data_IF_136894835518
#
_entry.id   IF_136894835518
#
_cell.length_a   1.000
_cell.length_b   1.000
_cell.length_c   1.000
_cell.angle_alpha   90.00
_cell.angle_beta   90.00
_cell.angle_gamma   90.00
#
_symmetry.space_group_name_H-M   'P 1'
#
loop_
_entity.id
_entity.type
_entity.pdbx_description
1 polymer ?
#
# COMPACT_ATOMS: atom_id res chain seq x y z
N UNK A 1 -8.32 -21.29 -67.23
CA UNK A 1 -9.03 -19.25 -66.62
C UNK A 1 -10.28 -20.30 -66.08
N UNK A 2 -10.63 -19.76 -64.42
CA UNK A 2 -11.30 -19.66 -63.92
C UNK A 2 -11.12 -19.54 -62.42
N UNK A 3 -10.61 -18.56 -61.88
CA UNK A 3 -10.54 -17.61 -60.69
C UNK A 3 -11.95 -17.47 -59.94
N UNK A 4 -12.66 -18.18 -59.72
CA UNK A 4 -13.75 -18.24 -59.06
C UNK A 4 -14.32 -18.78 -57.51
N UNK A 5 -13.15 -19.64 -56.70
CA UNK A 5 -13.67 -20.83 -55.95
C UNK A 5 -12.75 -19.55 -54.76
N UNK A 6 -11.97 -18.42 -54.72
CA UNK A 6 -11.64 -17.88 -53.65
C UNK A 6 -11.58 -16.65 -52.88
N UNK A 7 -12.72 -16.37 -53.14
CA UNK A 7 -13.46 -14.85 -52.69
C UNK A 7 -14.66 -14.77 -51.95
N UNK A 8 -14.98 -16.32 -51.21
CA UNK A 8 -16.18 -16.86 -50.16
C UNK A 8 -15.42 -17.01 -49.43
N UNK A 9 -14.25 -16.99 -48.78
CA UNK A 9 -13.25 -16.95 -47.08
C UNK A 9 -12.63 -15.88 -47.05
N UNK A 10 -13.30 -14.46 -46.58
CA UNK A 10 -12.75 -13.62 -46.65
C UNK A 10 -13.48 -12.69 -45.71
N UNK A 11 -14.94 -12.58 -45.99
CA UNK A 11 -15.85 -11.77 -45.40
C UNK A 11 -16.91 -12.06 -44.29
N UNK A 12 -15.80 -13.22 -43.15
CA UNK A 12 -15.99 -12.90 -41.74
C UNK A 12 -14.70 -12.71 -41.30
N UNK A 13 -14.26 -11.67 -41.79
CA UNK A 13 -13.42 -10.90 -40.57
C UNK A 13 -14.69 -10.26 -39.78
N UNK A 14 -15.05 -11.46 -38.45
CA UNK A 14 -15.41 -10.41 -37.50
C UNK A 14 -15.35 -9.01 -37.20
N UNK A 15 -16.15 -8.32 -37.67
CA UNK A 15 -16.18 -6.92 -36.83
C UNK A 15 -16.23 -7.32 -34.95
N UNK A 16 -15.39 -8.09 -35.07
CA UNK A 16 -14.88 -7.39 -33.17
C UNK A 16 -14.40 -6.02 -33.42
N UNK A 17 -15.68 -5.02 -33.57
CA UNK A 17 -15.47 -3.72 -33.18
C UNK A 17 -15.03 -3.82 -31.98
N UNK A 18 -13.90 -3.49 -31.22
CA UNK A 18 -13.40 -3.33 -29.76
C UNK A 18 -14.38 -2.06 -29.37
N UNK A 19 -15.50 -2.21 -29.39
CA UNK A 19 -16.42 -0.85 -28.61
C UNK A 19 -15.18 -0.57 -27.33
N UNK A 20 -15.01 0.84 -27.53
CA UNK A 20 -14.34 1.65 -26.75
C UNK A 20 -14.86 1.29 -25.10
N UNK A 21 -13.91 1.10 -24.15
CA UNK A 21 -14.37 1.13 -22.37
C UNK A 21 -15.20 2.61 -22.55
N UNK A 22 -16.22 2.20 -21.89
CA UNK A 22 -16.87 3.74 -20.76
C UNK A 22 -16.13 4.03 -20.05
N UNK A 23 -15.86 5.29 -20.10
CA UNK A 23 -15.12 5.91 -19.41
C UNK A 23 -15.64 7.38 -18.54
N UNK A 24 -16.17 7.47 -17.23
CA UNK A 24 -16.68 8.55 -16.39
C UNK A 24 -15.40 9.32 -15.44
N UNK A 25 -15.65 10.09 -15.27
CA UNK A 25 -14.14 11.20 -14.65
C UNK A 25 -15.37 12.25 -13.69
N UNK A 26 -14.92 11.67 -12.60
CA UNK A 26 -15.25 13.56 -12.17
C UNK A 26 -13.41 13.82 -11.39
N UNK A 27 -13.19 15.25 -12.10
CA UNK A 27 -11.80 15.47 -12.11
C UNK A 27 -12.23 16.28 -10.74
N UNK A 28 -13.03 16.94 -9.97
CA UNK A 28 -13.25 18.07 -9.19
C UNK A 28 -12.40 17.88 -8.14
N UNK A 29 -12.04 16.96 -7.20
CA UNK A 29 -10.83 17.23 -6.06
C UNK A 29 -9.61 16.82 -6.31
N UNK A 30 -9.72 15.84 -7.92
CA UNK A 30 -8.21 15.35 -8.04
C UNK A 30 -7.42 16.79 -8.78
N UNK A 31 -8.20 17.79 -9.64
CA UNK A 31 -7.07 19.20 -10.42
C UNK A 31 -7.32 19.77 -9.83
N UNK A 32 -8.10 20.26 -9.38
CA UNK A 32 -9.34 21.58 -9.07
C UNK A 32 -8.81 22.91 -7.36
N UNK A 33 -8.35 22.25 -6.95
CA UNK A 33 -7.21 22.78 -5.43
C UNK A 33 -5.93 23.74 -5.56
N UNK A 34 -6.29 24.81 -6.23
CA UNK A 34 -5.24 25.78 -6.57
C UNK A 34 -4.54 25.86 -5.18
N UNK A 35 -5.35 25.94 -4.13
CA UNK A 35 -4.67 26.00 -2.66
C UNK A 35 -3.94 24.41 -2.45
N UNK A 36 -2.92 24.23 -2.54
CA UNK A 36 -2.15 22.77 -2.34
C UNK A 36 -2.16 23.09 -0.71
N UNK A 37 -3.02 22.63 0.12
CA UNK A 37 -2.61 21.93 1.18
C UNK A 37 -2.67 20.25 1.29
N UNK A 38 -1.48 20.20 0.97
CA UNK A 38 -1.11 18.99 0.82
C UNK A 38 -1.68 17.33 1.87
N UNK A 39 -2.14 17.83 2.97
CA UNK A 39 -3.11 17.05 3.79
C UNK A 39 -4.25 17.18 4.15
N UNK A 40 -4.97 18.17 2.75
CA UNK A 40 -6.10 18.59 3.73
C UNK A 40 -7.23 18.24 2.61
N UNK A 41 -7.16 17.17 1.31
CA UNK A 41 -8.01 17.01 0.64
C UNK A 41 -8.24 15.75 1.10
N UNK A 42 -9.15 15.21 1.17
CA UNK A 42 -10.24 13.59 1.06
C UNK A 42 -9.57 13.09 -0.38
N UNK A 43 -9.15 12.20 -0.21
CA UNK A 43 -8.85 11.16 -1.34
C UNK A 43 -9.94 10.72 -1.59
N UNK A 44 -10.24 10.62 -3.24
CA UNK A 44 -11.49 10.11 -4.04
C UNK A 44 -11.14 9.60 -5.40
N UNK A 45 -11.67 8.20 -5.81
CA UNK A 45 -11.56 7.89 -7.34
C UNK A 45 -12.29 8.76 -7.96
N UNK A 46 -11.31 9.56 -8.85
CA UNK A 46 -11.60 10.70 -9.79
C UNK A 46 -12.10 9.62 -10.79
N UNK A 47 -11.71 8.79 -11.78
CA UNK A 47 -12.02 8.15 -13.09
C UNK A 47 -12.62 6.60 -12.71
N UNK A 48 -13.58 6.20 -13.28
CA UNK A 48 -14.26 4.82 -13.96
C UNK A 48 -13.95 4.53 -15.12
N UNK A 49 -13.44 3.62 -14.87
CA UNK A 49 -13.07 2.71 -16.81
C UNK A 49 -14.20 1.81 -16.28
N UNK A 50 -15.56 1.32 -17.38
CA UNK A 50 -16.09 0.12 -17.28
C UNK A 50 -15.79 -0.71 -19.07
N UNK A 51 -15.13 -2.04 -18.33
CA UNK A 51 -14.71 -2.68 -19.64
C UNK A 51 -15.93 -3.66 -20.06
N UNK A 52 -16.08 -3.64 -21.47
CA UNK A 52 -17.03 -4.71 -21.83
C UNK A 52 -17.04 -6.28 -21.44
N UNK A 53 -15.82 -6.77 -20.69
CA UNK A 53 -15.49 -8.05 -20.57
C UNK A 53 -16.04 -8.15 -19.35
N UNK A 54 -16.97 -7.10 -18.56
CA UNK A 54 -17.50 -7.11 -17.33
C UNK A 54 -16.80 -6.58 -16.42
N UNK A 55 -15.71 -6.14 -17.01
CA UNK A 55 -14.74 -5.42 -15.65
C UNK A 55 -14.66 -4.12 -15.73
N UNK A 56 -14.21 -3.60 -14.12
CA UNK A 56 -13.89 -2.27 -14.12
C UNK A 56 -13.08 -1.58 -13.27
N UNK A 57 -12.73 -0.65 -13.34
CA UNK A 57 -11.61 -0.02 -12.55
C UNK A 57 -11.82 1.74 -11.76
N UNK A 58 -11.89 1.77 -10.89
CA UNK A 58 -11.92 3.06 -10.54
C UNK A 58 -10.55 3.33 -10.08
N UNK A 59 -10.28 5.01 -10.57
CA UNK A 59 -8.82 5.13 -10.15
C UNK A 59 -9.08 6.60 -9.42
N UNK A 60 -8.19 6.59 -8.29
CA UNK A 60 -7.51 8.04 -7.50
C UNK A 60 -6.09 8.58 -8.10
N UNK A 61 -6.23 9.44 -9.08
CA UNK A 61 -5.06 9.98 -9.47
C UNK A 61 -4.46 11.13 -8.99
N UNK A 62 -4.05 11.61 -8.02
CA UNK A 62 -3.73 12.77 -7.49
C UNK A 62 -2.19 13.32 -8.06
N UNK A 63 -2.22 14.36 -8.87
CA UNK A 63 -1.16 14.90 -9.80
C UNK A 63 0.36 14.86 -9.08
N UNK A 64 0.33 14.68 -7.72
CA UNK A 64 1.70 14.24 -7.37
C UNK A 64 3.18 13.51 -7.82
N UNK A 65 2.39 11.90 -7.83
CA UNK A 65 3.06 11.39 -8.31
C UNK A 65 2.17 9.99 -8.61
N UNK A 66 2.54 8.86 -9.07
CA UNK A 66 2.23 7.73 -9.59
C UNK A 66 2.19 6.29 -8.09
N UNK A 67 3.51 6.73 -7.25
CA UNK A 67 3.45 6.45 -5.94
C UNK A 67 2.32 6.61 -5.17
N UNK A 68 1.38 7.38 -5.40
CA UNK A 68 0.28 7.82 -4.45
C UNK A 68 -0.77 7.56 -5.29
N UNK A 69 -0.96 7.06 -6.53
CA UNK A 69 -2.19 6.44 -7.41
C UNK A 69 -2.85 5.04 -6.53
N UNK A 70 -4.06 5.04 -6.63
CA UNK A 70 -4.94 3.82 -6.28
C UNK A 70 -5.80 3.41 -6.85
N UNK A 71 -6.00 2.00 -6.81
CA UNK A 71 -7.15 1.51 -8.07
C UNK A 71 -7.91 0.34 -7.18
N UNK A 72 -9.32 0.61 -7.44
CA UNK A 72 -10.16 -0.50 -7.36
C UNK A 72 -10.80 -1.00 -8.51
N UNK A 73 -10.47 -2.35 -8.75
CA UNK A 73 -10.75 -3.33 -9.63
C UNK A 73 -11.61 -4.54 -9.13
N UNK A 74 -12.47 -4.60 -10.19
CA UNK A 74 -13.56 -5.99 -10.24
C UNK A 74 -14.59 -6.26 -11.38
N UNK A 75 -15.41 -7.06 -10.96
CA UNK A 75 -16.73 -7.38 -11.75
C UNK A 75 -17.68 -6.09 -11.66
N UNK A 76 -18.47 -6.13 -12.77
CA UNK A 76 -19.42 -5.01 -12.86
C UNK A 76 -20.80 -5.76 -13.31
N UNK A 77 -21.88 -5.62 -12.51
CA UNK A 77 -23.15 -5.88 -13.63
C UNK A 77 -24.33 -4.87 -13.89
N UNK A 78 -24.92 -4.48 -14.47
CA UNK A 78 -26.37 -3.73 -14.70
C UNK A 78 -27.78 -4.66 -14.74
N UNK A 79 -28.38 -3.61 -14.12
CA UNK A 79 -29.93 -3.98 -13.96
C UNK A 79 -30.65 -2.78 -14.30
N UNK A 80 -31.22 -2.00 -15.29
CA UNK A 80 -31.79 -1.30 -15.99
C UNK A 80 -30.60 0.00 -15.69
N UNK A 81 -30.93 0.73 -15.22
CA UNK A 81 -30.27 2.18 -14.64
C UNK A 81 -29.45 1.92 -13.43
N UNK A 82 -29.05 0.65 -12.70
CA UNK A 82 -28.25 0.45 -11.93
C UNK A 82 -27.46 -0.56 -12.37
N UNK A 83 -26.08 0.16 -12.28
CA UNK A 83 -24.85 -0.51 -11.90
C UNK A 83 -24.44 -1.22 -10.68
N UNK A 84 -24.02 -2.70 -10.67
CA UNK A 84 -23.12 -2.72 -9.44
C UNK A 84 -21.79 -3.32 -9.72
N UNK A 85 -20.94 -2.83 -9.04
CA UNK A 85 -19.65 -2.95 -8.84
C UNK A 85 -19.16 -3.84 -7.87
N UNK A 86 -18.35 -4.95 -7.76
CA UNK A 86 -17.83 -5.92 -6.89
C UNK A 86 -16.26 -5.92 -6.97
N UNK A 87 -15.63 -5.49 -6.25
CA UNK A 87 -14.30 -5.96 -5.50
C UNK A 87 -13.97 -6.14 -4.51
N UNK A 88 -12.60 -6.84 -4.75
CA UNK A 88 -12.30 -7.43 -3.57
C UNK A 88 -10.74 -7.15 -3.66
N UNK A 89 -10.29 -7.43 -1.83
CA UNK A 89 -9.00 -7.39 -1.75
C UNK A 89 -8.41 -7.64 -0.52
N UNK A 90 -6.77 -8.01 -0.59
CA UNK A 90 -6.84 -8.87 0.55
C UNK A 90 -6.02 -7.92 1.65
N UNK A 91 -6.35 -8.14 2.96
CA UNK A 91 -5.47 -7.42 4.02
C UNK A 91 -5.14 -8.24 4.73
N UNK A 92 -3.66 -8.07 4.94
CA UNK A 92 -2.37 -8.66 5.53
C UNK A 92 -2.16 -8.29 6.84
N UNK A 93 -1.90 -9.03 8.26
CA UNK A 93 -1.82 -8.77 9.21
C UNK A 93 -0.12 -8.30 9.61
N UNK A 94 0.56 -7.52 9.60
CA UNK A 94 1.85 -7.02 9.81
C UNK A 94 2.46 -8.46 10.66
N UNK A 95 4.12 -8.36 9.49
CA UNK A 95 5.07 -9.44 9.73
C UNK A 95 5.44 -9.03 10.93
N UNK A 96 5.84 -8.32 11.44
CA UNK A 96 6.82 -7.60 12.65
C UNK A 96 5.56 -6.96 13.51
N UNK A 97 5.81 -7.51 14.94
CA UNK A 97 5.48 -6.17 15.97
C UNK A 97 6.41 -5.93 16.60
N UNK A 98 6.01 -4.95 17.18
CA UNK A 98 7.20 -3.94 17.64
C UNK A 98 6.49 -3.21 19.25
N UNK A 99 7.17 -3.40 20.10
CA UNK A 99 6.88 -3.54 21.77
C UNK A 99 8.47 -2.66 22.75
N UNK A 100 8.26 -1.25 22.47
CA UNK A 100 8.95 -0.23 23.43
C UNK A 100 8.95 -0.20 24.50
N UNK A 101 10.31 -0.02 25.40
CA UNK A 101 10.45 0.58 26.51
C UNK A 101 11.75 0.87 26.97
N UNK A 102 12.37 1.98 27.57
CA UNK A 102 13.16 3.20 27.90
C UNK A 102 14.04 2.38 29.28
N UNK A 103 14.74 2.61 29.50
CA UNK A 103 16.21 2.64 30.56
C UNK A 103 16.84 3.66 30.44
N UNK A 104 18.13 3.80 31.47
CA UNK A 104 18.99 4.51 31.43
C UNK A 104 20.61 4.36 30.87
N UNK A 105 20.47 2.97 30.25
CA UNK A 105 21.94 2.37 29.62
C UNK A 105 21.92 3.53 28.14
N UNK A 106 23.11 3.37 27.92
CA UNK A 106 23.43 3.80 26.86
C UNK A 106 23.71 3.23 25.84
N UNK A 107 22.85 2.11 25.49
CA UNK A 107 22.94 1.30 24.01
C UNK A 107 21.61 1.29 23.57
N UNK A 108 21.62 0.98 22.27
CA UNK A 108 20.03 -0.05 22.44
C UNK A 108 19.93 -1.50 22.69
N UNK A 109 18.65 -2.06 23.29
CA UNK A 109 18.46 -3.59 22.90
C UNK A 109 17.83 -3.88 22.18
N UNK A 110 18.31 -4.46 21.27
CA UNK A 110 17.20 -5.00 20.18
C UNK A 110 16.77 -6.61 21.06
N UNK A 111 15.69 -6.92 20.89
CA UNK A 111 15.47 -8.38 21.36
C UNK A 111 14.18 -9.15 20.43
N UNK A 112 14.83 -10.04 19.87
CA UNK A 112 14.22 -10.49 18.46
C UNK A 112 13.35 -12.21 18.89
N UNK A 113 12.08 -12.45 18.54
CA UNK A 113 11.50 -13.68 18.69
C UNK A 113 11.27 -13.79 17.37
N UNK A 114 10.06 -14.81 17.39
CA UNK A 114 8.58 -15.01 16.73
C UNK A 114 7.17 -15.60 17.95
N UNK A 115 6.33 -15.45 17.06
CA UNK A 115 5.24 -15.47 17.90
C UNK A 115 5.17 -16.55 18.28
N UNK A 116 5.88 -17.91 17.87
CA UNK A 116 5.58 -19.43 17.81
C UNK A 116 6.60 -19.89 18.42
N UNK A 117 7.88 -18.53 19.03
CA UNK A 117 8.88 -19.01 20.25
C UNK A 117 9.83 -19.96 19.26
N UNK A 118 10.15 -19.89 17.71
CA UNK A 118 10.58 -21.23 17.20
C UNK A 118 12.25 -20.40 17.33
N UNK A 119 13.03 -21.05 16.95
CA UNK A 119 14.46 -20.88 16.63
C UNK A 119 14.57 -19.85 15.74
N UNK A 120 15.21 -18.88 15.85
CA UNK A 120 15.60 -17.66 14.52
C UNK A 120 17.18 -18.92 14.45
N UNK A 121 16.96 -19.14 13.08
CA UNK A 121 18.20 -19.56 12.57
C UNK A 121 19.07 -19.27 11.95
N UNK A 122 18.87 -17.95 10.96
CA UNK A 122 19.48 -17.00 11.23
C UNK A 122 19.93 -16.29 12.03
N UNK A 123 21.01 -16.45 12.60
CA UNK A 123 21.99 -15.77 13.27
C UNK A 123 22.26 -14.41 12.83
N UNK A 124 22.39 -13.61 11.76
CA UNK A 124 22.41 -12.57 11.34
C UNK A 124 21.16 -11.60 10.94
N UNK A 125 22.01 -10.52 11.27
CA UNK A 125 20.44 -9.15 10.41
C UNK A 125 21.34 -8.48 10.20
N UNK A 126 20.42 -7.75 9.55
CA UNK A 126 21.24 -6.10 8.45
C UNK A 126 20.32 -5.01 9.30
N UNK A 127 20.92 -4.25 9.44
CA UNK A 127 20.23 -3.18 10.39
C UNK A 127 20.81 -1.81 9.63
N UNK A 128 20.10 -0.85 9.49
CA UNK A 128 20.20 0.63 8.67
C UNK A 128 19.56 1.35 9.60
N UNK A 129 20.84 2.41 9.79
CA UNK A 129 20.44 3.27 10.49
C UNK A 129 20.34 4.92 9.24
N UNK A 130 18.87 5.31 9.91
CA UNK A 130 18.54 6.14 9.30
C UNK A 130 18.02 7.39 9.66
N UNK A 131 18.83 8.97 8.85
CA UNK A 131 18.57 9.84 9.78
C UNK A 131 17.97 11.11 9.32
N UNK A 132 17.48 12.02 10.19
CA UNK A 132 16.47 12.99 9.85
C UNK A 132 16.62 13.79 8.55
N UNK A 133 16.04 13.86 7.91
CA UNK A 133 15.90 14.38 7.07
C UNK A 133 16.38 15.55 7.00
N UNK A 134 15.66 16.44 8.06
CA UNK A 134 15.71 18.03 8.07
C UNK A 134 16.71 18.37 9.01
N UNK A 135 17.90 17.39 9.21
CA UNK A 135 19.18 17.77 9.86
C UNK A 135 19.81 18.62 8.86
N UNK A 136 20.47 19.62 9.45
CA UNK A 136 21.30 20.76 8.92
C UNK A 136 22.55 20.25 7.87
N UNK A 137 22.90 19.16 8.27
CA UNK A 137 23.84 18.32 7.68
C UNK A 137 23.33 17.09 6.84
N UNK A 138 23.10 16.76 5.54
CA UNK A 138 22.84 15.63 5.47
C UNK A 138 23.67 14.30 5.46
N UNK A 139 23.63 13.44 6.11
CA UNK A 139 24.20 12.20 6.66
C UNK A 139 23.41 11.17 5.79
N UNK A 140 24.09 10.32 5.06
CA UNK A 140 23.92 8.95 4.56
C UNK A 140 23.65 7.85 5.03
N UNK A 141 22.34 6.85 4.81
CA UNK A 141 22.21 6.10 5.42
C UNK A 141 23.33 5.11 5.71
N UNK A 142 23.34 4.71 7.14
CA UNK A 142 24.64 3.44 7.33
C UNK A 142 24.02 2.18 7.38
N UNK A 143 24.50 0.96 6.51
CA UNK A 143 24.38 -0.57 6.50
C UNK A 143 25.25 -1.03 7.72
N UNK A 144 25.11 -1.43 8.48
CA UNK A 144 25.71 -2.92 8.97
C UNK A 144 24.82 -4.45 9.24
N UNK A 145 25.69 -5.17 9.07
CA UNK A 145 25.53 -6.27 9.31
C UNK A 145 25.87 -7.01 10.87
N UNK A 146 24.86 -7.40 11.65
CA UNK A 146 25.36 -7.78 12.97
C UNK A 146 24.65 -9.35 12.99
N UNK A 147 25.02 -9.88 14.02
CA UNK A 147 25.28 -11.44 14.31
C UNK A 147 24.29 -11.00 15.92
N UNK A 148 23.36 -12.31 16.12
CA UNK A 148 22.56 -12.10 17.52
C UNK A 148 23.52 -13.14 18.28
N UNK A 149 23.30 -12.22 19.60
CA UNK A 149 23.76 -13.14 21.00
C UNK A 149 22.89 -14.43 21.07
N UNK A 150 23.19 -15.22 22.39
CA UNK A 150 22.91 -16.52 22.09
C UNK A 150 21.37 -16.13 22.79
N UNK A 151 21.01 -15.19 23.65
CA UNK A 151 19.59 -14.75 23.75
C UNK A 151 18.75 -14.21 22.62
N UNK A 152 19.70 -14.15 21.50
CA UNK A 152 18.76 -13.70 20.50
C UNK A 152 18.34 -12.18 20.44
N UNK A 153 19.51 -11.23 21.50
CA UNK A 153 19.24 -9.99 21.31
C UNK A 153 20.59 -9.37 20.05
N UNK A 154 20.75 -8.05 20.45
CA UNK A 154 21.85 -7.20 19.99
C UNK A 154 21.51 -6.07 20.47
N UNK A 155 22.91 -5.56 20.66
CA UNK A 155 23.81 -4.51 21.91
C UNK A 155 23.86 -3.65 20.65
N UNK A 156 23.85 -2.32 20.80
CA UNK A 156 24.46 -1.33 19.82
C UNK A 156 24.73 -0.27 20.48
N UNK A 157 25.95 0.05 21.30
CA UNK A 157 25.97 1.41 22.24
C UNK A 157 25.95 2.88 21.19
N UNK A 158 25.64 3.42 21.43
CA UNK A 158 25.06 4.54 21.11
C UNK A 158 26.45 5.45 20.67
N UNK A 159 27.99 5.54 20.66
CA UNK A 159 28.51 5.83 20.03
C UNK A 159 29.22 4.99 19.28
N UNK A 160 28.72 3.95 18.62
CA UNK A 160 29.08 2.94 17.82
C UNK A 160 28.03 3.61 16.36
N UNK A 161 26.98 4.17 16.57
CA UNK A 161 26.34 5.04 15.71
C UNK A 161 26.29 6.14 15.67
N UNK A 162 27.61 6.68 14.26
CA UNK A 162 27.65 7.88 13.71
C UNK A 162 26.13 9.17 14.17
N UNK A 163 26.70 10.20 13.97
CA UNK A 163 25.86 11.01 14.30
C UNK A 163 24.27 10.56 14.93
N UNK A 164 24.21 9.72 16.54
CA UNK A 164 23.19 9.01 16.74
C UNK A 164 22.29 10.61 17.38
N UNK A 165 22.21 11.08 17.46
CA UNK A 165 21.49 12.88 18.02
C UNK A 165 20.58 12.75 16.62
N UNK A 166 20.77 12.53 15.28
CA UNK A 166 20.12 12.28 14.46
C UNK A 166 19.36 11.37 13.99
N UNK A 167 19.53 10.38 14.38
CA UNK A 167 19.32 8.99 14.12
C UNK A 167 17.26 9.23 14.61
N UNK A 168 17.06 8.89 12.80
CA UNK A 168 15.66 9.26 13.12
C UNK A 168 14.88 7.13 13.22
N UNK A 169 15.40 6.64 12.50
CA UNK A 169 15.29 5.39 12.72
C UNK A 169 16.21 3.97 12.46
N UNK A 170 16.12 2.82 12.65
CA UNK A 170 16.38 1.74 12.33
C UNK A 170 15.62 1.28 11.11
N UNK A 171 16.14 0.68 10.01
CA UNK A 171 15.48 -0.45 9.25
C UNK A 171 16.17 -1.76 9.35
N UNK A 172 15.63 -2.36 10.30
CA UNK A 172 16.06 -4.18 10.01
C UNK A 172 15.90 -4.71 8.92
N UNK A 173 16.66 -5.60 8.58
CA UNK A 173 16.43 -6.38 7.68
C UNK A 173 16.72 -7.58 7.93
N UNK A 174 15.88 -8.84 8.04
CA UNK A 174 16.02 -10.21 8.48
C UNK A 174 15.32 -11.42 7.83
N UNK A 175 16.14 -12.41 7.31
CA UNK A 175 15.73 -13.92 6.40
C UNK A 175 14.71 -14.98 8.01
N UNK A 176 13.74 -15.12 7.94
CA UNK A 176 13.37 -16.24 8.87
C UNK A 176 13.57 -17.59 7.98
N UNK A 177 13.74 -17.44 6.89
CA UNK A 177 14.24 -18.16 5.98
C UNK A 177 14.85 -17.95 4.59
N UNK A 178 15.47 -19.15 3.83
CA UNK A 178 15.70 -18.67 2.34
C UNK A 178 15.32 -18.37 1.57
N UNK A 179 13.77 -17.92 1.55
CA UNK A 179 12.80 -17.61 0.81
C UNK A 179 11.96 -16.20 1.57
N UNK A 180 12.17 -16.36 2.88
CA UNK A 180 11.49 -15.28 3.61
C UNK A 180 11.56 -14.08 4.12
N UNK A 181 11.84 -12.75 3.99
CA UNK A 181 12.47 -11.56 4.49
C UNK A 181 11.25 -10.95 5.22
N UNK A 182 11.79 -10.59 6.43
CA UNK A 182 11.25 -9.70 6.89
C UNK A 182 12.54 -8.06 7.53
N UNK A 183 10.84 -7.21 6.85
CA UNK A 183 11.46 -5.96 6.82
C UNK A 183 11.11 -4.57 7.99
N UNK A 184 11.45 -3.94 8.71
CA UNK A 184 10.40 -3.15 9.69
C UNK A 184 11.63 -1.92 9.58
N UNK A 185 11.01 -0.90 10.08
CA UNK A 185 11.31 0.51 10.47
C UNK A 185 11.07 0.02 12.15
N UNK A 186 11.85 0.83 12.93
CA UNK A 186 11.83 0.85 14.27
C UNK A 186 11.68 2.64 14.60
N UNK A 187 10.74 3.26 14.79
CA UNK A 187 10.83 4.67 14.89
C UNK A 187 9.36 4.87 15.79
N UNK A 188 9.22 6.21 16.53
CA UNK A 188 8.54 6.75 17.40
C UNK A 188 7.69 7.98 15.95
N UNK A 189 8.60 7.96 15.33
CA UNK A 189 7.66 8.86 14.17
C UNK A 189 6.89 8.30 13.46
N UNK A 190 5.85 9.45 12.51
CA UNK A 190 4.99 8.97 11.64
C UNK A 190 5.76 8.70 10.04
N UNK A 191 6.75 9.25 10.48
CA UNK A 191 7.46 9.30 9.19
C UNK A 191 8.82 8.76 9.64
N UNK A 192 9.55 7.79 8.84
CA UNK A 192 10.50 6.57 9.07
C UNK A 192 12.18 7.57 9.07
N UNK A 193 12.30 9.05 8.38
CA UNK A 193 13.06 9.39 8.12
C UNK A 193 13.00 10.88 9.07
N UNK A 194 11.99 11.34 9.66
CA UNK A 194 11.97 12.32 10.57
C UNK A 194 12.01 12.30 11.96
N UNK A 195 13.31 12.65 12.80
CA UNK A 195 13.43 12.89 14.31
C UNK A 195 12.49 13.15 15.09
N UNK A 196 11.11 13.11 15.13
CA UNK A 196 9.88 13.90 16.12
C UNK A 196 10.37 13.64 17.39
N UNK A 197 10.72 11.97 17.81
CA UNK A 197 10.93 11.73 19.69
C UNK A 197 11.95 10.26 19.15
N UNK A 198 12.86 10.88 19.96
CA UNK A 198 14.14 9.66 20.11
C UNK A 198 13.52 8.14 20.18
N UNK A 199 13.98 7.54 19.41
CA UNK A 199 13.88 5.78 19.44
C UNK A 199 14.08 5.11 21.04
N UNK A 200 13.26 5.15 21.63
CA UNK A 200 13.40 4.32 23.32
C UNK A 200 14.72 2.90 22.60
N UNK A 201 15.14 3.06 24.03
CA UNK A 201 16.40 2.08 23.95
C UNK A 201 16.37 0.69 23.99
N UNK A 202 15.12 0.21 24.36
CA UNK A 202 14.89 -0.95 24.34
C UNK A 202 13.58 -1.22 23.73
N UNK A 203 13.79 -1.91 22.60
CA UNK A 203 12.93 -2.12 21.52
C UNK A 203 12.34 -4.40 21.44
N UNK A 204 11.38 -4.71 21.72
CA UNK A 204 11.09 -6.39 21.40
C UNK A 204 10.76 -6.01 20.39
N UNK A 205 10.98 -6.74 18.58
CA UNK A 205 10.75 -7.16 17.64
C UNK A 205 10.43 -8.53 18.02
N UNK A 206 9.35 -8.70 17.80
CA UNK A 206 7.94 -10.00 17.70
C UNK A 206 8.07 -10.17 15.67
N UNK A 207 8.46 -11.52 14.85
CA UNK A 207 8.33 -11.57 13.68
C UNK A 207 7.11 -12.63 13.45
N UNK A 208 5.90 -12.29 12.98
CA UNK A 208 4.67 -13.09 12.85
C UNK A 208 5.20 -14.26 11.84
N UNK A 209 5.20 -14.89 11.94
CA UNK A 209 5.71 -16.38 11.13
C UNK A 209 4.54 -16.89 9.80
N UNK A 210 3.64 -16.72 10.22
CA UNK A 210 2.11 -16.76 9.18
C UNK A 210 1.35 -16.13 9.64
N UNK A 211 1.60 -14.56 9.19
CA UNK A 211 0.62 -13.24 9.05
C UNK A 211 -0.80 -13.67 8.01
N UNK A 212 -1.47 -13.47 9.10
CA UNK A 212 -3.16 -13.91 9.00
C UNK A 212 -3.39 -12.88 7.68
N UNK A 213 -4.46 -14.09 6.75
CA UNK A 213 -5.16 -12.81 5.59
C UNK A 213 -6.27 -12.70 5.25
N UNK A 214 -6.77 -11.45 5.10
CA UNK A 214 -8.22 -11.45 5.06
C UNK A 214 -9.02 -11.24 3.66
N UNK A 215 -9.76 -11.20 2.93
CA UNK A 215 -10.67 -10.98 1.89
C UNK A 215 -11.36 -10.00 2.70
N UNK A 216 -11.28 -8.61 1.81
CA UNK A 216 -12.32 -7.74 2.02
C UNK A 216 -13.08 -8.04 0.69
N UNK A 217 -14.66 -7.90 1.04
CA UNK A 217 -15.45 -7.45 -0.36
C UNK A 217 -16.23 -6.32 -0.48
N UNK A 218 -16.41 -5.41 -1.37
CA UNK A 218 -16.47 -4.43 -1.17
C UNK A 218 -17.64 -4.34 -2.62
N UNK A 219 -19.10 -3.67 -2.26
CA UNK A 219 -20.32 -3.30 -3.26
C UNK A 219 -20.36 -2.19 -3.13
N UNK A 220 -19.90 -1.73 -4.20
CA UNK A 220 -20.51 -0.33 -4.68
C UNK A 220 -21.78 -0.41 -5.74
N UNK A 221 -22.77 0.52 -5.46
CA UNK A 221 -24.25 0.24 -6.31
C UNK A 221 -23.55 2.02 -7.19
N UNK A 222 -24.06 1.82 -8.33
CA UNK A 222 -24.23 3.02 -9.00
C UNK A 222 -25.35 3.68 -9.53
N UNK A 223 -26.10 4.69 -9.77
CA UNK A 223 -26.94 4.84 -10.47
C UNK A 223 -26.95 5.96 -11.75
N UNK A 224 -27.38 5.22 -13.18
CA UNK A 224 -27.32 5.83 -14.49
C UNK A 224 -28.16 6.82 -14.49
N UNK A 225 -28.22 8.27 -14.59
CA UNK A 225 -29.25 9.25 -15.39
C UNK A 225 -28.40 10.06 -16.71
N UNK A 226 -29.12 9.98 -17.92
CA UNK A 226 -28.41 10.02 -18.62
C UNK A 226 -26.75 10.02 -18.84
N UNK A 227 -25.74 11.18 -19.08
CA UNK A 227 -24.49 10.76 -19.04
C UNK A 227 -23.92 10.92 -17.46
N UNK A 228 -24.61 10.82 -16.44
CA UNK A 228 -24.05 10.90 -15.16
C UNK A 228 -24.68 9.53 -14.73
N UNK A 229 -23.51 9.09 -13.73
CA UNK A 229 -23.62 8.03 -12.84
C UNK A 229 -23.04 8.81 -11.26
N UNK A 230 -24.40 8.35 -10.83
CA UNK A 230 -24.40 8.70 -9.41
C UNK A 230 -23.70 7.03 -8.16
N UNK A 231 -23.12 7.69 -7.34
CA UNK A 231 -22.43 6.39 -6.97
C UNK A 231 -23.57 6.92 -5.04
N UNK A 232 -24.69 5.56 -5.22
CA UNK A 232 -25.91 5.89 -4.61
C UNK A 232 -25.16 5.10 -2.90
N UNK A 233 -24.24 4.00 -3.16
CA UNK A 233 -23.83 3.67 -1.78
C UNK A 233 -22.83 2.66 -2.23
N UNK A 234 -21.43 2.62 -1.07
CA UNK A 234 -20.56 1.62 -0.98
C UNK A 234 -20.22 0.95 -0.05
N UNK A 235 -20.42 -0.63 0.33
CA UNK A 235 -20.51 -1.43 1.55
C UNK A 235 -19.41 -2.15 1.31
N UNK A 236 -18.57 -2.25 2.24
CA UNK A 236 -17.23 -3.45 2.41
C UNK A 236 -17.66 -4.76 3.56
N UNK A 237 -17.14 -5.65 3.22
CA UNK A 237 -17.14 -5.98 4.55
C UNK A 237 -16.12 -5.75 5.51
N UNK A 238 -16.33 -5.71 6.86
CA UNK A 238 -15.80 -5.30 8.02
C UNK A 238 -14.61 -6.41 8.39
N UNK A 239 -13.36 -6.19 8.11
CA UNK A 239 -12.41 -6.97 8.11
C UNK A 239 -11.99 -7.13 9.91
N UNK A 240 -11.63 -8.23 10.21
CA UNK A 240 -11.21 -8.76 11.68
C UNK A 240 -9.61 -8.23 11.96
N UNK A 241 -9.25 -8.07 11.00
CA UNK A 241 -7.73 -7.41 10.49
C UNK A 241 -7.60 -5.81 10.50
N UNK A 242 -6.40 -5.09 11.11
CA UNK A 242 -6.09 -3.99 11.02
C UNK A 242 -6.44 -3.16 9.86
N UNK A 243 -6.86 -2.01 8.96
CA UNK A 243 -6.60 -2.03 7.44
C UNK A 243 -5.32 -0.87 7.93
N UNK A 244 -4.50 -1.01 7.69
CA UNK A 244 -3.84 0.45 7.88
C UNK A 244 -3.20 1.10 6.32
N UNK A 245 -4.45 0.79 5.04
CA UNK A 245 -4.65 1.37 4.24
C UNK A 245 -5.55 2.89 4.62
N UNK A 246 -4.83 3.87 4.32
CA UNK A 246 -5.95 4.99 4.24
C UNK A 246 -6.97 5.10 3.43
N UNK A 247 -8.64 4.59 3.86
CA UNK A 247 -10.02 4.97 3.02
C UNK A 247 -9.87 6.10 1.90
N UNK A 248 -9.81 5.74 0.92
CA UNK A 248 -10.08 6.47 -0.39
C UNK A 248 -11.95 6.56 -0.17
N UNK A 249 -12.31 7.78 -0.40
CA UNK A 249 -13.69 7.70 -1.07
C UNK A 249 -13.98 7.66 -2.50
N UNK A 250 -15.27 7.66 -2.75
CA UNK A 250 -16.10 8.13 -4.00
C UNK A 250 -16.60 9.46 -4.53
N UNK A 251 -16.44 9.61 -5.32
CA UNK A 251 -17.01 10.95 -5.98
C UNK A 251 -18.43 10.23 -5.84
N UNK A 252 -19.84 11.73 -5.57
CA UNK A 252 -20.69 11.27 -5.78
C UNK A 252 -21.47 11.02 -6.81
N UNK A 253 -20.75 11.99 -8.04
CA UNK A 253 -21.37 11.88 -9.26
C UNK A 253 -20.40 11.82 -10.08
N UNK A 254 -20.45 10.65 -11.50
CA UNK A 254 -19.24 10.88 -12.30
C UNK A 254 -19.80 11.36 -13.92
N UNK A 255 -19.63 11.95 -14.51
CA UNK A 255 -19.92 12.52 -15.80
C UNK A 255 -18.94 11.54 -17.08
N UNK A 256 -19.52 11.42 -18.29
CA UNK A 256 -19.57 10.30 -19.40
C UNK A 256 -18.27 11.57 -20.01
N UNK A 257 -16.85 10.48 -19.67
CA UNK A 257 -16.34 11.10 -20.93
C UNK A 257 -16.70 10.99 -22.45
N UNK A 258 -16.53 12.14 -23.55
CA UNK A 258 -17.12 12.34 -24.32
C UNK A 258 -16.37 11.95 -25.50
#
# INVERSE_FOLDING_TARGET
>A
MNFKIFFLILSTQFLFAQEKPIVFENNAKAYSNKNFDEFSNERSFCDLTISQDSTFSFYSRPHLSCYTWNEIKGKWKKEKNIYTFLSEYQVTENDTRLTFAKDSTKKYLLKFATDKKSTLKNRSIKIVYMYDFYAEIKIDDIEKIMSFNQDNSIEIPFDEIPNHEKLASFRIEYFLSASEKRYQYITESKMVNVKERDIPNIVEIEFVEQPKKEMVYRTTIGKLEGDKLEIVSSVKTKPSLPEYLTEIGFEKYYELRK
#
